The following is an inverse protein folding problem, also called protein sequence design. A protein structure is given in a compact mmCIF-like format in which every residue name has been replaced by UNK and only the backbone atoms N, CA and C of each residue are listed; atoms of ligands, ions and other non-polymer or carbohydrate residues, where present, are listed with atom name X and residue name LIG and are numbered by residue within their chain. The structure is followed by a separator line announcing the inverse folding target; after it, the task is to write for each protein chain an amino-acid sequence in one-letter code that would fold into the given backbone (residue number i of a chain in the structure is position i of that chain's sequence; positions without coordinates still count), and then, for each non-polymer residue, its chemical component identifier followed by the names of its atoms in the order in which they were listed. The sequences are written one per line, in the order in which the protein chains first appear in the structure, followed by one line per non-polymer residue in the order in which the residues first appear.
data_IF_368846111151
#
_entry.id   IF_368846111151
#
_cell.length_a   1.000
_cell.length_b   1.000
_cell.length_c   1.000
_cell.angle_alpha   90.00
_cell.angle_beta   90.00
_cell.angle_gamma   90.00
#
_symmetry.space_group_name_H-M   'P 1'
#
loop_
_entity.id
_entity.type
_entity.pdbx_description
1 polymer ?
#
# COMPACT_ATOMS: atom_id res chain seq x y z
N UNK A 1 45.98 8.04 -39.50
CA UNK A 1 45.61 7.66 -38.10
C UNK A 1 46.74 8.41 -37.05
N UNK A 2 46.56 8.74 -35.81
CA UNK A 2 45.70 8.54 -35.04
C UNK A 2 45.13 9.82 -34.15
N UNK A 3 44.48 9.88 -33.47
CA UNK A 3 43.31 10.28 -32.89
C UNK A 3 43.44 11.40 -32.58
N UNK A 4 43.00 12.62 -32.43
CA UNK A 4 42.27 14.35 -31.31
C UNK A 4 41.36 13.77 -30.22
N UNK A 5 41.60 13.51 -29.00
CA UNK A 5 40.70 13.59 -28.27
C UNK A 5 41.12 14.58 -27.20
N UNK A 6 39.81 15.67 -27.23
CA UNK A 6 39.80 17.53 -26.43
C UNK A 6 40.11 16.89 -24.96
N UNK A 7 40.63 17.38 -23.85
CA UNK A 7 40.31 17.90 -22.65
C UNK A 7 39.22 18.87 -22.52
N UNK A 8 38.15 18.72 -22.07
CA UNK A 8 37.26 19.23 -21.59
C UNK A 8 37.69 19.18 -19.87
N UNK A 9 38.17 20.59 -18.90
CA UNK A 9 38.64 20.41 -17.92
C UNK A 9 37.31 21.62 -17.20
N UNK A 10 36.18 20.69 -16.34
CA UNK A 10 35.51 21.59 -15.51
C UNK A 10 35.48 21.17 -14.38
N UNK A 11 36.01 22.76 -13.22
CA UNK A 11 36.30 21.58 -11.92
C UNK A 11 35.55 22.55 -11.37
N UNK A 12 34.40 21.90 -10.74
CA UNK A 12 33.80 22.72 -8.97
C UNK A 12 32.57 21.91 -8.63
N UNK A 13 32.06 21.66 -7.70
CA UNK A 13 32.46 21.58 -6.48
C UNK A 13 33.20 20.62 -5.55
N UNK A 14 34.33 20.98 -4.95
CA UNK A 14 34.89 20.20 -3.91
C UNK A 14 33.91 19.76 -2.41
N UNK A 15 33.57 19.08 -2.55
CA UNK A 15 32.99 18.49 -1.00
C UNK A 15 33.91 17.99 -0.31
N UNK A 16 34.26 17.75 0.99
CA UNK A 16 35.19 17.82 1.57
C UNK A 16 35.76 16.41 1.68
N UNK A 17 37.00 15.92 1.73
CA UNK A 17 37.62 14.86 1.57
C UNK A 17 37.26 14.26 2.98
N UNK A 18 36.94 14.63 3.93
CA UNK A 18 37.16 14.10 5.28
C UNK A 18 36.50 12.92 5.17
N UNK A 19 35.46 12.68 4.95
CA UNK A 19 33.97 11.37 4.96
C UNK A 19 34.78 10.31 3.85
N UNK A 20 36.05 10.30 3.51
CA UNK A 20 36.25 9.44 2.19
C UNK A 20 37.27 7.87 3.07
N UNK A 21 37.24 8.22 4.46
CA UNK A 21 38.41 7.41 5.28
C UNK A 21 37.70 5.67 5.81
N UNK A 22 36.32 5.93 5.82
CA UNK A 22 36.02 4.53 6.75
C UNK A 22 34.77 3.57 5.48
N UNK A 23 35.27 3.81 3.92
CA UNK A 23 34.58 2.99 3.18
C UNK A 23 35.19 1.85 2.36
N UNK A 24 35.27 0.18 2.68
CA UNK A 24 36.08 -0.48 2.66
C UNK A 24 36.05 -0.82 1.31
N UNK A 25 37.17 -0.95 0.37
CA UNK A 25 37.26 -1.28 -0.89
C UNK A 25 36.46 -2.40 -1.45
N UNK A 26 35.35 -2.69 -2.17
CA UNK A 26 34.45 -3.55 -2.57
C UNK A 26 33.35 -3.90 -2.34
N UNK A 27 32.00 -3.31 -1.97
CA UNK A 27 30.61 -2.81 -2.20
C UNK A 27 30.62 -2.99 -3.74
N UNK A 28 30.65 -3.88 -4.52
CA UNK A 28 29.64 -3.77 -5.42
C UNK A 28 28.06 -3.25 -5.26
N UNK A 29 27.18 -2.29 -5.90
CA UNK A 29 25.81 -2.15 -5.44
C UNK A 29 25.25 -3.25 -5.46
N UNK A 30 25.50 -4.68 -5.98
CA UNK A 30 24.97 -5.95 -6.24
C UNK A 30 25.19 -6.76 -5.04
N UNK A 31 24.95 -6.25 -3.82
CA UNK A 31 25.09 -6.81 -2.93
C UNK A 31 23.30 -7.24 -2.33
N UNK A 32 23.53 -8.33 -1.54
CA UNK A 32 21.77 -9.08 -0.37
C UNK A 32 20.85 -7.57 -0.20
N UNK A 33 21.35 -6.21 -0.41
CA UNK A 33 20.78 -5.43 -0.29
C UNK A 33 19.69 -5.05 -1.19
N UNK A 34 20.55 -5.13 -2.35
CA UNK A 34 19.74 -4.75 -3.63
C UNK A 34 18.69 -6.05 -3.83
N UNK A 35 19.03 -7.08 -3.09
CA UNK A 35 17.68 -8.26 -3.60
C UNK A 35 16.79 -8.46 -2.37
N UNK A 36 16.82 -7.61 -1.61
CA UNK A 36 16.05 -6.95 -0.20
C UNK A 36 15.18 -5.95 -0.72
N UNK A 37 16.00 -5.19 -1.14
CA UNK A 37 14.69 -4.11 -2.01
C UNK A 37 13.92 -4.28 -3.28
N UNK A 38 14.73 -5.05 -4.34
CA UNK A 38 13.69 -5.80 -4.96
C UNK A 38 12.17 -6.49 -4.43
N UNK A 39 12.29 -7.26 -3.58
CA UNK A 39 11.51 -7.65 -2.44
C UNK A 39 10.15 -7.00 -2.28
N UNK A 40 10.38 -6.07 -1.42
CA UNK A 40 9.82 -4.95 -0.97
C UNK A 40 9.06 -3.80 -2.43
N UNK A 41 10.04 -3.85 -2.93
CA UNK A 41 9.43 -3.21 -4.65
C UNK A 41 8.47 -3.54 -5.01
N UNK A 42 8.17 -5.32 -4.92
CA UNK A 42 7.53 -6.36 -5.87
C UNK A 42 6.20 -6.24 -4.91
N UNK A 43 6.33 -6.05 -3.38
CA UNK A 43 5.24 -6.57 -2.77
C UNK A 43 4.38 -4.96 -2.70
N UNK A 44 5.50 -3.72 -2.53
CA UNK A 44 4.52 -2.49 -3.29
C UNK A 44 3.54 -2.50 -4.73
N UNK A 45 3.98 -3.15 -5.44
CA UNK A 45 4.14 -3.00 -6.89
C UNK A 45 2.65 -4.34 -6.66
N UNK A 46 2.45 -5.34 -6.66
CA UNK A 46 1.10 -6.15 -6.09
C UNK A 46 -0.02 -5.10 -5.22
N UNK A 47 0.50 -4.34 -4.23
CA UNK A 47 -0.35 -3.68 -3.25
C UNK A 47 -1.13 -2.73 -4.12
N UNK A 48 -0.07 -1.74 -4.96
CA UNK A 48 -0.40 -0.81 -6.13
C UNK A 48 -1.37 -1.17 -7.05
N UNK A 49 -1.07 -2.50 -7.48
CA UNK A 49 -1.85 -3.46 -8.63
C UNK A 49 -3.46 -3.62 -8.20
N UNK A 50 -3.40 -4.28 -7.26
CA UNK A 50 -4.79 -4.45 -5.96
C UNK A 50 -5.69 -3.15 -6.12
N UNK A 51 -4.66 -2.73 -5.72
CA UNK A 51 -5.81 -0.75 -5.34
C UNK A 51 -6.05 -0.29 -6.34
N UNK A 52 -5.42 -0.17 -7.84
CA UNK A 52 -6.09 -0.05 -8.96
C UNK A 52 -6.82 -0.58 -9.65
N UNK A 53 -6.48 -2.21 -9.80
CA UNK A 53 -8.24 -2.77 -10.09
C UNK A 53 -9.46 -2.43 -8.93
N UNK A 54 -8.91 -2.51 -7.41
CA UNK A 54 -10.39 -1.66 -6.65
C UNK A 54 -11.04 -0.53 -7.08
N UNK A 55 -9.94 0.82 -7.39
CA UNK A 55 -10.40 1.58 -7.67
C UNK A 55 -10.90 2.12 -9.53
N UNK A 56 -10.43 1.29 -10.23
CA UNK A 56 -11.22 0.89 -11.49
C UNK A 56 -12.37 0.25 -11.56
N UNK A 57 -12.92 -0.62 -10.57
CA UNK A 57 -14.37 -1.81 -10.29
C UNK A 57 -15.22 -0.61 -9.92
N UNK A 58 -14.23 0.26 -8.89
CA UNK A 58 -15.10 1.12 -7.75
C UNK A 58 -15.44 2.35 -8.83
N UNK A 59 -15.06 2.60 -9.98
CA UNK A 59 -15.36 3.88 -10.70
C UNK A 59 -16.06 3.55 -12.09
N UNK A 60 -15.86 2.18 -12.41
CA UNK A 60 -16.72 1.28 -13.56
C UNK A 60 -18.02 0.66 -13.26
N UNK A 61 -17.95 0.09 -12.16
CA UNK A 61 -18.94 -0.56 -12.04
C UNK A 61 -20.63 -0.47 -12.79
N UNK A 62 -21.38 0.77 -12.76
CA UNK A 62 -22.53 1.09 -13.28
C UNK A 62 -22.31 1.38 -14.42
N UNK A 63 -21.53 0.83 -15.44
CA UNK A 63 -21.89 0.79 -16.87
C UNK A 63 -21.76 -0.90 -16.74
N UNK A 64 -21.49 -1.69 -15.92
CA UNK A 64 -22.40 -2.98 -16.14
C UNK A 64 -23.08 -3.24 -15.95
N UNK A 65 -23.85 -2.52 -15.40
CA UNK A 65 -25.45 -2.35 -14.79
C UNK A 65 -25.98 -3.35 -15.46
N UNK A 66 -26.14 -3.54 -16.66
CA UNK A 66 -26.95 -4.52 -17.37
C UNK A 66 -26.94 -5.63 -17.64
N UNK A 67 -25.64 -6.58 -16.97
CA UNK A 67 -25.29 -7.41 -16.64
C UNK A 67 -24.42 -8.16 -15.29
N UNK A 68 -25.79 -8.30 -14.83
CA UNK A 68 -25.63 -8.88 -13.23
C UNK A 68 -24.59 -10.13 -12.88
N UNK A 69 -24.67 -10.81 -13.66
CA UNK A 69 -23.46 -11.99 -13.27
C UNK A 69 -22.15 -11.23 -13.96
N UNK A 70 -21.46 -10.70 -14.64
CA UNK A 70 -20.77 -9.83 -14.20
C UNK A 70 -20.27 -9.07 -13.51
N UNK A 71 -21.59 -8.28 -13.28
CA UNK A 71 -20.88 -7.24 -12.19
C UNK A 71 -20.83 -8.29 -10.35
N UNK A 72 -21.21 -9.44 -10.31
CA UNK A 72 -21.25 -10.31 -9.12
C UNK A 72 -19.86 -10.67 -9.17
N UNK A 73 -19.25 -11.07 -10.17
CA UNK A 73 -17.91 -11.74 -10.29
C UNK A 73 -17.17 -10.63 -10.36
N UNK A 74 -17.04 -8.67 -10.67
CA UNK A 74 -16.20 -8.16 -10.54
C UNK A 74 -16.23 -8.05 -9.11
N UNK A 75 -17.42 -7.54 -8.33
CA UNK A 75 -17.29 -6.94 -6.66
C UNK A 75 -16.60 -8.37 -5.41
N UNK A 76 -17.14 -9.82 -6.32
CA UNK A 76 -16.49 -10.60 -5.48
C UNK A 76 -14.82 -10.41 -5.31
N UNK A 77 -14.33 -10.49 -6.94
CA UNK A 77 -12.77 -9.88 -7.00
C UNK A 77 -12.66 -9.35 -6.42
N UNK A 78 -13.11 -8.04 -6.46
CA UNK A 78 -12.57 -6.23 -5.56
C UNK A 78 -12.92 -6.74 -3.83
N UNK A 79 -13.68 -7.29 -3.39
CA UNK A 79 -13.58 -7.68 -2.03
C UNK A 79 -12.75 -8.44 -1.93
N UNK A 80 -11.92 -9.43 -2.62
CA UNK A 80 -10.81 -10.35 -2.50
C UNK A 80 -10.03 -9.55 -2.54
N UNK A 81 -9.56 -8.38 -3.77
CA UNK A 81 -8.61 -7.95 -3.75
C UNK A 81 -8.29 -6.47 -2.70
N UNK A 82 -9.53 -6.03 -2.14
CA UNK A 82 -9.54 -5.35 -0.96
C UNK A 82 -8.79 -5.89 0.56
N UNK A 83 -9.37 -6.94 1.02
CA UNK A 83 -8.98 -8.42 1.68
C UNK A 83 -7.11 -8.81 1.34
N UNK A 84 -6.90 -8.60 0.76
CA UNK A 84 -5.59 -8.99 0.75
C UNK A 84 -4.39 -7.66 0.37
N UNK A 85 -5.14 -6.72 0.05
CA UNK A 85 -4.45 -5.66 0.56
C UNK A 85 -4.23 -5.54 1.96
N UNK A 86 -5.26 -5.78 2.83
CA UNK A 86 -5.36 -5.87 3.88
C UNK A 86 -4.65 -6.87 4.70
N UNK A 87 -4.45 -7.86 3.90
CA UNK A 87 -3.41 -9.09 4.43
C UNK A 87 -1.88 -9.07 4.68
N UNK A 88 -1.74 -7.82 3.67
CA UNK A 88 -0.30 -7.85 3.16
C UNK A 88 -0.04 -6.50 4.11
N UNK A 89 -0.50 -5.67 4.48
CA UNK A 89 -0.69 -4.82 5.46
C UNK A 89 -0.24 -5.35 6.34
N UNK A 90 -1.15 -6.61 7.16
CA UNK A 90 -0.96 -7.20 8.59
C UNK A 90 0.26 -8.05 8.27
N UNK A 91 0.53 -8.45 7.29
CA UNK A 91 2.17 -9.68 7.05
C UNK A 91 3.59 -8.73 6.78
N UNK A 92 3.07 -7.22 6.39
CA UNK A 92 4.29 -6.60 6.62
C UNK A 92 4.54 -5.68 7.98
N UNK A 93 3.72 -5.51 8.81
CA UNK A 93 3.06 -5.75 10.25
C UNK A 93 4.33 -6.21 10.90
N UNK A 94 3.85 -7.70 10.47
CA UNK A 94 4.13 -8.46 11.93
C UNK A 94 5.76 -9.09 11.10
N UNK A 95 6.26 -8.40 10.28
CA UNK A 95 7.84 -8.81 9.79
C UNK A 95 8.79 -7.63 10.38
N UNK A 96 7.97 -6.48 10.65
CA UNK A 96 8.90 -5.64 11.06
C UNK A 96 9.31 -6.23 12.34
N UNK A 97 10.86 -5.43 12.45
CA UNK A 97 11.64 -5.52 13.81
C UNK A 97 10.88 -5.31 15.08
N UNK A 98 10.07 -3.74 14.97
CA UNK A 98 9.34 -3.78 16.40
C UNK A 98 8.36 -4.38 16.46
N UNK A 99 7.70 -5.27 15.73
CA UNK A 99 6.66 -5.99 16.37
C UNK A 99 7.59 -7.31 16.95
N UNK A 100 8.38 -7.86 16.01
CA UNK A 100 9.64 -8.81 16.85
C UNK A 100 10.23 -8.74 17.87
N UNK A 101 9.90 -7.56 18.57
CA UNK A 101 11.21 -7.02 20.03
C UNK A 101 9.82 -6.56 21.15
N UNK A 102 8.40 -7.06 20.66
CA UNK A 102 7.27 -6.76 21.66
C UNK A 102 6.71 -5.70 21.44
N UNK A 103 7.46 -4.78 21.24
CA UNK A 103 6.06 -3.56 20.73
C UNK A 103 5.18 -3.30 20.00
N UNK A 104 4.32 -4.20 20.01
CA UNK A 104 2.97 -4.35 19.42
C UNK A 104 1.94 -3.42 19.13
N UNK A 105 2.12 -2.96 20.88
CA UNK A 105 0.91 -2.06 21.23
C UNK A 105 1.23 -0.96 20.54
N UNK A 106 2.08 -0.13 20.47
CA UNK A 106 3.01 0.76 19.81
C UNK A 106 3.07 1.07 18.46
N UNK A 107 3.25 -0.04 17.55
CA UNK A 107 2.82 -0.30 16.15
C UNK A 107 1.58 -0.24 15.57
N UNK A 108 0.91 -1.22 16.46
CA UNK A 108 -0.88 -1.08 16.07
C UNK A 108 -1.57 0.47 16.47
N UNK A 109 -1.24 0.95 17.41
CA UNK A 109 -1.62 2.12 18.07
C UNK A 109 -1.39 3.45 16.84
N UNK A 110 -0.19 3.20 16.42
CA UNK A 110 0.54 4.25 14.82
C UNK A 110 -0.25 3.93 13.80
N UNK A 111 -0.56 2.39 13.50
CA UNK A 111 -1.07 2.15 12.39
C UNK A 111 -3.11 1.87 12.40
N UNK A 112 -3.52 2.03 13.33
CA UNK A 112 -4.84 1.38 13.77
C UNK A 112 -6.25 2.38 13.06
N UNK A 113 -5.55 3.33 12.86
CA UNK A 113 -6.57 4.41 11.77
C UNK A 113 -6.47 4.21 10.58
N UNK A 114 -5.54 3.17 9.88
CA UNK A 114 -5.77 2.41 9.13
C UNK A 114 -6.04 0.91 8.86
N UNK A 115 -5.82 0.52 9.80
CA UNK A 115 -6.66 -1.00 9.65
C UNK A 115 -8.09 -0.67 10.05
N UNK A 116 -8.52 0.28 10.91
CA UNK A 116 -9.91 0.52 10.97
C UNK A 116 -10.40 0.87 9.48
N UNK A 117 -9.76 1.72 9.39
CA UNK A 117 -10.28 2.45 7.72
C UNK A 117 -10.49 1.34 6.50
N UNK A 118 -9.38 0.13 6.41
CA UNK A 118 -9.44 -0.98 5.74
C UNK A 118 -10.36 -2.15 6.12
N UNK A 119 -11.02 -2.20 7.43
CA UNK A 119 -12.04 -3.06 7.91
C UNK A 119 -13.33 -2.00 7.56
N UNK A 120 -13.69 -1.20 7.91
CA UNK A 120 -14.59 -0.27 7.50
C UNK A 120 -14.62 -0.57 6.13
N UNK A 121 -13.60 0.03 5.25
CA UNK A 121 -14.29 0.05 3.87
C UNK A 121 -14.45 -1.32 3.47
N UNK A 122 -13.77 -2.64 4.19
CA UNK A 122 -14.29 -4.02 3.39
C UNK A 122 -15.71 -4.22 3.48
N UNK A 123 -16.40 -3.84 4.87
CA UNK A 123 -17.15 -3.85 5.74
C UNK A 123 -18.34 -3.15 4.63
N UNK A 124 -18.49 -1.78 4.27
CA UNK A 124 -18.95 -1.09 3.26
C UNK A 124 -18.91 -1.62 2.43
N UNK A 125 -17.98 -2.20 1.77
CA UNK A 125 -17.91 -2.78 0.47
C UNK A 125 -18.77 -3.87 0.29
N UNK A 126 -18.74 -5.03 1.17
CA UNK A 126 -19.71 -6.19 0.98
C UNK A 126 -20.77 -5.91 1.16
N UNK A 127 -21.11 -5.02 2.46
CA UNK A 127 -22.82 -4.69 2.59
C UNK A 127 -23.48 -3.88 1.20
N UNK A 128 -22.75 -3.10 0.52
CA UNK A 128 -22.97 -2.40 -0.72
C UNK A 128 -23.48 -3.56 -1.87
N UNK A 129 -22.44 -4.11 -1.85
CA UNK A 129 -22.12 -5.29 -3.19
C UNK A 129 -23.31 -6.31 -2.68
N UNK A 130 -23.76 -6.84 -1.97
CA UNK A 130 -24.79 -7.80 -1.11
C UNK A 130 -25.96 -6.45 -1.24
N UNK A 131 -26.47 -6.05 -1.09
CA UNK A 131 -27.31 -5.10 -1.28
C UNK A 131 -28.08 -5.09 -2.46
N UNK A 132 -26.76 -4.99 -3.28
CA UNK A 132 -26.98 -4.47 -4.93
C UNK A 132 -27.09 -5.51 -5.54
N UNK A 133 -26.44 -6.35 -5.46
CA UNK A 133 -26.82 -7.59 -6.62
C UNK A 133 -28.33 -8.44 -5.63
N UNK A 134 -28.40 -8.54 -4.33
CA UNK A 134 -29.80 -8.72 -3.82
C UNK A 134 -31.11 -7.98 -4.89
N UNK A 135 -30.93 -6.84 -5.14
CA UNK A 135 -32.21 -6.46 -5.86
C UNK A 135 -31.79 -6.41 -7.07
N UNK A 136 -30.76 -6.73 -7.75
CA UNK A 136 -30.66 -6.72 -9.45
C UNK A 136 -30.90 -7.84 -9.93
N UNK A 137 -30.39 -9.25 -8.85
CA UNK A 137 -30.64 -10.69 -8.96
C UNK A 137 -32.09 -10.89 -8.95
N UNK A 138 -32.92 -10.11 -8.49
CA UNK A 138 -34.17 -10.36 -8.26
C UNK A 138 -35.39 -9.73 -9.54
N UNK A 139 -34.81 -8.50 -9.61
CA UNK A 139 -35.60 -7.72 -10.63
C UNK A 139 -35.01 -7.07 -11.36
N UNK A 140 -34.31 -7.81 -12.79
CA UNK A 140 -33.48 -7.39 -13.33
C UNK A 140 -33.48 -5.96 -14.43
N UNK A 141 -35.20 -5.97 -14.44
CA UNK A 141 -35.84 -4.68 -15.42
C UNK A 141 -35.92 -3.63 -14.73
N UNK A 142 -35.58 -3.17 -13.10
CA UNK A 142 -36.37 -2.27 -12.56
C UNK A 142 -35.27 -1.20 -11.97
N UNK A 143 -35.30 0.26 -12.24
CA UNK A 143 -34.46 0.85 -11.55
C UNK A 143 -34.74 0.84 -10.08
N UNK A 144 -34.56 -0.12 -9.08
CA UNK A 144 -34.69 0.09 -7.78
C UNK A 144 -33.47 0.49 -7.02
N UNK A 145 -33.43 1.84 -6.81
CA UNK A 145 -32.67 2.33 -5.60
C UNK A 145 -33.40 2.80 -4.58
N UNK A 146 -33.10 2.18 -3.67
CA UNK A 146 -33.90 2.71 -2.19
C UNK A 146 -32.78 4.31 -1.55
N UNK A 147 -33.35 5.24 -1.15
CA UNK A 147 -32.76 5.85 -0.01
C UNK A 147 -31.41 5.90 0.34
N UNK A 148 -31.81 4.23 1.10
CA UNK A 148 -30.71 4.03 1.75
C UNK A 148 -28.99 3.40 1.51
N UNK A 149 -29.74 2.57 0.00
CA UNK A 149 -29.09 2.24 -0.87
C UNK A 149 -27.83 3.40 -1.37
N UNK A 150 -28.19 4.50 -2.25
CA UNK A 150 -27.51 5.94 -2.34
C UNK A 150 -27.10 6.29 -1.28
N UNK A 151 -27.69 6.48 -0.18
CA UNK A 151 -26.48 6.97 1.23
C UNK A 151 -25.34 6.15 1.06
N UNK A 152 -25.62 4.77 1.39
CA UNK A 152 -24.76 3.96 1.36
C UNK A 152 -23.64 3.78 0.08
N UNK A 153 -23.82 3.69 -0.69
CA UNK A 153 -23.46 4.13 -2.25
C UNK A 153 -22.10 5.44 -2.09
N UNK A 154 -22.61 6.20 -1.57
CA UNK A 154 -22.13 7.66 -1.64
C UNK A 154 -20.77 7.51 -0.35
N UNK A 155 -21.35 7.00 0.72
CA UNK A 155 -20.69 6.87 1.76
C UNK A 155 -19.44 6.03 1.67
N UNK A 156 -19.81 4.58 0.91
CA UNK A 156 -18.60 4.16 0.11
C UNK A 156 -17.64 4.52 -0.22
N UNK A 157 -17.73 5.25 -1.45
CA UNK A 157 -17.54 5.95 -2.23
C UNK A 157 -16.41 7.37 -2.11
N UNK A 158 -17.06 7.94 -0.78
CA UNK A 158 -16.04 8.73 -0.03
C UNK A 158 -15.40 8.47 1.10
N UNK A 159 -15.45 7.21 1.51
CA UNK A 159 -14.65 5.89 2.25
C UNK A 159 -13.59 5.23 1.53
N UNK A 160 -13.77 5.43 -0.08
CA UNK A 160 -12.57 4.69 -0.54
C UNK A 160 -11.64 5.84 -1.24
N UNK A 161 -12.07 7.09 -0.77
CA UNK A 161 -10.84 8.17 -1.22
C UNK A 161 -10.13 8.02 0.02
N UNK A 162 -10.77 8.35 0.87
CA UNK A 162 -10.14 7.99 2.48
C UNK A 162 -8.99 6.75 2.24
N UNK A 163 -9.61 5.04 2.13
CA UNK A 163 -8.88 4.34 2.52
C UNK A 163 -7.65 4.77 1.33
N UNK A 164 -7.71 4.92 0.00
CA UNK A 164 -6.76 4.97 -1.24
C UNK A 164 -5.64 5.88 -0.49
N UNK A 165 -5.74 6.98 0.20
CA UNK A 165 -4.88 8.49 0.70
C UNK A 165 -3.96 7.63 1.61
N UNK A 166 -4.72 6.51 2.81
CA UNK A 166 -4.27 6.45 4.24
C UNK A 166 -3.56 5.08 3.94
N UNK A 167 -3.72 4.53 2.72
CA UNK A 167 -3.69 2.75 2.44
C UNK A 167 -2.11 3.09 1.47
N UNK A 168 -2.13 4.20 0.79
CA UNK A 168 -0.85 4.70 0.05
C UNK A 168 0.34 4.86 1.02
N UNK A 169 0.24 5.95 1.63
CA UNK A 169 0.81 6.96 2.51
C UNK A 169 1.61 5.71 3.97
N UNK A 170 1.05 4.46 4.13
CA UNK A 170 1.20 3.66 5.08
C UNK A 170 2.00 2.27 4.38
N UNK A 171 1.94 2.12 2.90
CA UNK A 171 2.77 0.98 2.18
C UNK A 171 3.83 1.70 1.70
N UNK A 172 4.17 2.93 1.52
CA UNK A 172 5.02 3.68 1.22
C UNK A 172 6.01 3.69 2.45
N UNK A 173 5.32 4.49 3.91
CA UNK A 173 6.09 3.90 5.25
C UNK A 173 6.58 2.50 5.43
N UNK A 174 5.91 1.27 5.17
CA UNK A 174 5.79 0.07 5.17
C UNK A 174 7.03 -0.25 4.54
N UNK A 175 7.15 0.09 3.21
CA UNK A 175 7.77 -0.06 2.25
C UNK A 175 9.44 0.10 2.72
N UNK A 176 10.01 1.18 3.54
CA UNK A 176 11.28 1.57 4.07
C UNK A 176 11.61 0.22 4.76
N UNK A 177 12.70 -0.82 3.83
CA UNK A 177 13.75 -1.70 4.80
C UNK A 177 14.25 -1.31 6.15
N UNK A 178 14.79 0.32 6.24
CA UNK A 178 15.21 0.28 7.59
C UNK A 178 14.00 0.24 8.57
N UNK A 179 12.90 -0.09 8.43
CA UNK A 179 11.70 -0.63 9.86
C UNK A 179 12.20 -2.08 10.16
N UNK A 180 13.13 -2.89 9.18
CA UNK A 180 13.19 -4.21 8.89
C UNK A 180 14.53 -4.30 9.69
N UNK A 181 15.45 -3.55 9.84
CA UNK A 181 16.94 -3.82 10.29
C UNK A 181 16.97 -2.96 11.52
N UNK A 182 18.06 -3.60 12.36
CA UNK A 182 18.12 -3.45 14.00
C UNK A 182 19.37 -1.77 13.61
N UNK A 183 18.43 -0.77 13.50
CA UNK A 183 19.06 0.67 12.63
C UNK A 183 19.61 1.80 13.63
N UNK A 184 20.21 2.59 14.25
CA UNK A 184 20.51 3.16 15.51
C UNK A 184 19.13 4.19 15.91
N UNK A 185 18.50 4.82 14.99
CA UNK A 185 17.03 5.24 15.09
C UNK A 185 16.15 4.54 15.75
N UNK A 186 16.04 3.29 15.35
CA UNK A 186 15.42 2.44 16.50
C UNK A 186 15.33 2.18 17.67
N UNK A 187 17.21 2.15 18.02
CA UNK A 187 17.39 1.86 19.16
C UNK A 187 17.48 3.21 20.05
N UNK A 188 17.34 4.41 19.81
CA UNK A 188 16.56 5.86 20.08
C UNK A 188 15.31 5.79 20.66
N UNK A 189 14.62 5.21 19.56
CA UNK A 189 13.17 5.13 19.80
C UNK A 189 12.76 4.46 20.59
N UNK A 190 13.25 2.85 21.15
CA UNK A 190 13.34 2.03 21.98
C UNK A 190 14.15 3.02 23.60
N UNK A 191 15.06 3.46 23.60
CA UNK A 191 15.63 4.40 24.90
C UNK A 191 14.60 5.41 25.31
N UNK A 192 13.66 5.99 24.31
CA UNK A 192 12.66 7.00 25.03
C UNK A 192 11.16 6.24 25.23
N UNK A 193 11.22 4.87 24.50
CA UNK A 193 9.90 4.44 25.25
C UNK A 193 10.03 3.31 27.10
N UNK A 194 11.15 3.16 26.88
CA UNK A 194 11.69 2.66 27.89
C UNK A 194 11.70 3.24 29.52
N UNK A 195 11.35 4.88 29.24
CA UNK A 195 11.88 5.41 30.22
C UNK A 195 10.47 5.96 30.79
#
# INVERSE_FOLDING_TARGET
MPFYSTRVCECSAALDPSWNHHSPPGHTAFGPEALKTKNYSLVLLIQLSLLSFDLFVNSSSELLRTEPATMLVLFIIQDISILFNLIIILLMLFNTYVFQVGLVAVLLERFRAVLMLSALYLTFSIILHSWLMNLRWLNTNRFVWTDGLQVLFLVQRAASVLYYYFYKRTTEYLGDPRLYEDSPWLRELFSRVRQ
#
